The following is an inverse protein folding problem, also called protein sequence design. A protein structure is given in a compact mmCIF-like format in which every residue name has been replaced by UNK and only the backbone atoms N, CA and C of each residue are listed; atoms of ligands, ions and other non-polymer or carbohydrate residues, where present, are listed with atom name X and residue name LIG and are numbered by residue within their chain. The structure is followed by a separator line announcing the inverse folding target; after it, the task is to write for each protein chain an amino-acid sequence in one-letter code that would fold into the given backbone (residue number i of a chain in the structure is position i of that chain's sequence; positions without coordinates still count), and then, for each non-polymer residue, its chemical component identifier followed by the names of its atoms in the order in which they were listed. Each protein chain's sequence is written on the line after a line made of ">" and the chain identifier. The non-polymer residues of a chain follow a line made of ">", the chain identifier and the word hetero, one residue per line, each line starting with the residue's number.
data_IF_777006275590
#
_entry.id   IF_777006275590
#
_cell.length_a   1.000
_cell.length_b   1.000
_cell.length_c   1.000
_cell.angle_alpha   90.00
_cell.angle_beta   90.00
_cell.angle_gamma   90.00
#
_symmetry.space_group_name_H-M   'P 1'
#
loop_
_entity.id
_entity.type
_entity.pdbx_description
1 polymer ?
#
# COMPACT_ATOMS: atom_id res chain seq x y z
N UNK A 1 -1.59 30.86 -8.35
CA UNK A 1 -0.82 29.58 -7.34
C UNK A 1 -1.86 28.02 -7.62
N UNK A 2 -1.36 27.36 -8.21
CA UNK A 2 -1.76 26.30 -8.53
C UNK A 2 -1.33 24.90 -7.35
N UNK A 3 -1.98 24.14 -6.50
CA UNK A 3 -1.33 23.79 -5.48
C UNK A 3 -1.55 22.36 -5.95
N UNK A 4 0.11 22.40 -5.35
CA UNK A 4 1.02 21.07 -5.88
C UNK A 4 0.55 19.73 -4.92
N UNK A 5 -0.45 19.23 -6.12
CA UNK A 5 -1.31 17.80 -5.31
C UNK A 5 -0.49 16.38 -5.23
N UNK A 6 0.29 16.49 -5.81
CA UNK A 6 1.34 15.09 -6.56
C UNK A 6 2.61 14.38 -5.74
N UNK A 7 2.66 14.78 -4.83
CA UNK A 7 4.04 14.19 -3.94
C UNK A 7 3.90 13.16 -3.29
N UNK A 8 3.17 12.14 -3.75
CA UNK A 8 2.79 10.60 -2.74
C UNK A 8 3.64 9.72 -3.50
N UNK A 9 4.31 9.48 -2.42
CA UNK A 9 5.60 8.00 -2.89
C UNK A 9 5.32 6.95 -2.35
N UNK A 10 5.24 5.67 -2.84
CA UNK A 10 5.12 4.87 -2.76
C UNK A 10 6.46 3.85 -2.10
N UNK A 11 5.63 3.48 -1.18
CA UNK A 11 6.30 2.60 -0.22
C UNK A 11 6.04 1.36 -0.37
N UNK A 12 6.89 0.21 -0.82
CA UNK A 12 6.71 -1.44 -1.14
C UNK A 12 6.87 -1.91 0.58
N UNK A 13 6.16 -3.13 0.79
CA UNK A 13 6.48 -3.06 2.54
C UNK A 13 6.10 -4.72 2.09
N UNK A 14 6.49 -5.78 3.06
CA UNK A 14 6.11 -7.09 2.70
C UNK A 14 4.85 -7.32 3.58
N UNK A 15 3.73 -8.13 3.44
CA UNK A 15 2.87 -8.36 3.70
C UNK A 15 2.57 -9.87 3.96
N UNK A 16 2.07 -10.25 4.90
CA UNK A 16 1.72 -11.93 4.77
C UNK A 16 -0.11 -11.66 4.73
N UNK A 17 -0.75 -12.30 3.53
CA UNK A 17 -1.84 -12.54 3.18
C UNK A 17 -2.08 -13.85 2.94
N UNK A 18 -3.16 -14.08 3.25
CA UNK A 18 -3.90 -15.80 3.42
C UNK A 18 -4.73 -15.39 2.01
N UNK A 19 -4.79 -16.62 1.38
CA UNK A 19 -5.76 -16.86 0.36
C UNK A 19 -7.07 -17.31 0.95
N UNK A 20 -8.06 -16.96 0.52
CA UNK A 20 -9.58 -18.57 0.73
C UNK A 20 -9.82 -19.14 -0.09
N UNK A 21 -10.80 -19.85 -0.41
CA UNK A 21 -11.01 -21.37 -1.17
C UNK A 21 -12.07 -20.49 -2.40
N UNK A 22 -12.24 -19.05 -2.30
CA UNK A 22 -12.44 -18.48 -3.26
C UNK A 22 -11.93 -17.60 -4.76
N UNK A 23 -10.55 -17.90 -3.79
CA UNK A 23 -9.23 -16.65 -4.19
C UNK A 23 -9.30 -15.51 -3.84
N UNK A 24 -10.31 -15.04 -2.74
CA UNK A 24 -9.98 -13.74 -2.55
C UNK A 24 -8.79 -13.90 -1.38
N UNK A 25 -8.00 -12.85 -1.86
CA UNK A 25 -6.82 -12.35 -0.74
C UNK A 25 -6.72 -11.21 0.54
N UNK A 26 -6.31 -11.97 1.41
CA UNK A 26 -6.82 -10.90 2.69
C UNK A 26 -5.54 -10.63 3.22
N UNK A 27 -4.87 -9.32 3.50
CA UNK A 27 -3.75 -9.09 3.91
C UNK A 27 -3.98 -9.51 5.93
N UNK A 28 -3.08 -10.17 6.49
CA UNK A 28 -3.34 -10.30 8.15
C UNK A 28 -1.94 -9.79 8.78
N UNK A 29 -0.87 -9.37 8.10
CA UNK A 29 0.24 -8.34 8.77
C UNK A 29 1.06 -7.47 7.48
N UNK A 30 1.59 -6.37 8.25
CA UNK A 30 2.26 -5.90 7.68
C UNK A 30 4.00 -5.60 8.23
N UNK A 31 5.29 -5.96 7.23
CA UNK A 31 6.76 -6.32 7.86
C UNK A 31 7.14 -5.03 7.48
N UNK A 32 7.58 -4.16 7.93
CA UNK A 32 8.24 -3.01 7.86
C UNK A 32 9.87 -3.04 7.01
N UNK A 33 10.07 -1.99 6.79
CA UNK A 33 11.95 -2.32 6.27
C UNK A 33 12.68 -2.35 7.34
N UNK A 34 12.08 -1.71 8.42
CA UNK A 34 13.29 -2.28 10.13
C UNK A 34 12.69 -3.42 10.48
N UNK A 35 12.05 -4.34 9.75
CA UNK A 35 11.71 -5.79 10.27
C UNK A 35 11.00 -5.98 10.97
N UNK A 36 10.29 -4.85 11.54
CA UNK A 36 8.74 -4.53 12.86
C UNK A 36 7.86 -4.98 11.80
N UNK A 37 6.72 -6.48 12.53
CA UNK A 37 5.75 -6.77 11.88
C UNK A 37 4.68 -6.32 12.91
N UNK A 38 3.57 -5.72 12.16
CA UNK A 38 2.43 -5.06 12.50
C UNK A 38 1.16 -6.03 11.82
N UNK A 39 0.31 -6.80 13.31
CA UNK A 39 -1.04 -7.29 12.49
C UNK A 39 -1.95 -6.34 12.56
N UNK A 40 -2.62 -6.62 11.24
CA UNK A 40 -3.86 -6.41 10.66
C UNK A 40 -4.64 -6.85 11.48
N UNK A 41 -5.62 -6.13 12.25
CA UNK A 41 -6.59 -6.53 13.28
C UNK A 41 -7.94 -6.95 12.34
N UNK A 42 -8.59 -6.05 11.60
CA UNK A 42 -9.10 -6.35 10.49
C UNK A 42 -8.70 -5.47 9.21
N UNK A 43 -9.45 -6.26 8.37
CA UNK A 43 -9.63 -5.16 6.59
C UNK A 43 -11.49 -4.61 6.88
N UNK A 44 -11.44 -3.40 6.83
CA UNK A 44 -12.98 -2.94 6.84
C UNK A 44 -13.53 -2.54 5.43
N UNK A 45 -12.72 -2.59 4.38
CA UNK A 45 -13.20 -1.78 3.17
C UNK A 45 -12.07 -2.81 1.98
N UNK A 46 -12.76 -2.44 0.74
CA UNK A 46 -11.45 -3.18 -0.26
C UNK A 46 -12.30 -2.33 -1.47
N UNK A 47 -11.61 -1.73 -2.03
CA UNK A 47 -11.87 -0.84 -3.44
C UNK A 47 -11.26 -1.55 -4.49
N UNK A 48 -11.86 -2.35 -5.53
CA UNK A 48 -11.20 -3.31 -6.47
C UNK A 48 -10.59 -1.96 -7.71
N UNK A 49 -9.23 -2.14 -8.56
CA UNK A 49 -8.65 -1.62 -8.99
C UNK A 49 -9.50 -1.23 -10.63
N UNK A 50 -10.06 0.45 -10.50
CA UNK A 50 -10.98 0.55 -11.57
C UNK A 50 -9.72 1.94 -11.90
N UNK A 51 -9.51 1.63 -13.42
CA UNK A 51 -7.96 2.59 -13.62
C UNK A 51 -9.11 3.84 -13.46
N UNK A 52 -9.97 4.53 -13.45
CA UNK A 52 -10.28 5.47 -13.93
C UNK A 52 -10.52 6.39 -12.31
N UNK A 53 -10.73 5.36 -11.35
CA UNK A 53 -10.50 5.71 -9.70
C UNK A 53 -9.91 5.33 -8.68
N UNK A 54 -8.69 4.74 -9.04
CA UNK A 54 -7.63 4.03 -8.12
C UNK A 54 -6.49 4.00 -9.31
N UNK A 55 -5.55 5.03 -10.26
CA UNK A 55 -4.87 4.43 -10.65
C UNK A 55 -3.01 3.77 -9.92
N UNK A 56 -3.55 3.48 -8.51
CA UNK A 56 -2.50 2.80 -8.19
C UNK A 56 -2.77 1.28 -7.79
N UNK A 57 -3.81 0.45 -8.53
CA UNK A 57 -4.09 -0.73 -8.20
C UNK A 57 -5.62 -1.21 -7.15
N UNK A 58 -4.98 -2.13 -6.55
CA UNK A 58 -6.33 -2.58 -5.17
C UNK A 58 -6.40 -2.01 -4.07
N UNK A 59 -7.14 -0.96 -3.54
CA UNK A 59 -6.78 -0.80 -2.48
C UNK A 59 -7.91 -1.26 -1.17
N UNK A 60 -6.93 -1.43 -0.48
CA UNK A 60 -7.61 -2.07 1.24
C UNK A 60 -7.84 -1.30 2.49
N UNK A 61 -8.84 -0.83 2.73
CA UNK A 61 -8.78 0.17 4.30
C UNK A 61 -8.61 -1.18 5.36
N UNK A 62 -7.75 -1.07 6.00
CA UNK A 62 -6.71 -1.96 7.19
C UNK A 62 -7.30 -1.35 8.38
N UNK A 63 -7.28 -1.88 9.29
CA UNK A 63 -7.30 -1.32 10.86
C UNK A 63 -5.97 -2.34 11.87
N UNK A 64 -4.56 -1.16 11.88
CA UNK A 64 -3.70 -1.85 12.46
C UNK A 64 -3.67 -0.97 13.92
N UNK A 65 -3.51 -1.25 14.96
CA UNK A 65 -3.64 -0.50 16.32
C UNK A 65 -4.81 0.22 16.27
N UNK A 66 -5.88 -0.65 16.60
CA UNK A 66 -7.28 0.61 16.28
C UNK A 66 -7.38 1.92 15.32
N UNK A 67 -6.15 1.73 14.18
CA UNK A 67 -6.01 2.74 13.37
C UNK A 67 -6.15 2.71 12.05
N UNK A 68 -7.59 3.24 10.82
CA UNK A 68 -7.53 2.84 9.83
C UNK A 68 -6.28 3.20 9.05
N UNK A 69 -5.87 2.22 7.91
CA UNK A 69 -5.03 2.40 6.87
C UNK A 69 -5.28 2.14 5.83
N UNK A 70 -4.56 2.55 4.50
CA UNK A 70 -4.84 2.42 3.51
C UNK A 70 -3.28 1.20 2.65
N UNK A 71 -3.87 0.39 2.21
CA UNK A 71 -2.64 -0.34 1.63
C UNK A 71 -3.40 -1.01 0.43
N UNK A 72 -1.96 -0.51 -0.57
CA UNK A 72 -2.65 -0.99 -1.92
C UNK A 72 -1.49 -2.10 -2.16
N UNK A 73 -2.55 -2.84 -3.28
CA UNK A 73 -1.82 -3.82 -4.31
C UNK A 73 -2.12 -3.49 -5.69
N UNK A 74 -0.76 -4.14 -6.50
CA UNK A 74 -0.70 -4.16 -7.71
C UNK A 74 -0.25 -5.07 -7.97
N UNK A 75 -1.10 -5.86 -8.89
CA UNK A 75 -0.25 -6.89 -10.16
C UNK A 75 0.77 -6.71 -10.73
N UNK A 76 2.16 -7.52 -10.93
CA UNK A 76 3.12 -7.65 -11.28
C UNK A 76 2.55 -7.94 -12.84
N UNK A 77 3.74 -7.54 -13.75
CA UNK A 77 3.44 -8.57 -15.36
C UNK A 77 3.15 -9.85 -15.45
N UNK A 78 2.25 -9.87 -16.37
CA UNK A 78 1.71 -10.94 -16.48
C UNK A 78 2.73 -12.23 -16.78
N UNK A 79 3.56 -11.69 -17.79
CA UNK A 79 4.80 -12.53 -17.90
C UNK A 79 5.74 -13.36 -17.19
N UNK A 80 5.50 -13.13 -15.45
CA UNK A 80 5.92 -13.81 -14.54
C UNK A 80 5.16 -14.56 -13.68
N UNK A 81 4.18 -15.64 -13.62
CA UNK A 81 3.20 -16.01 -12.88
C UNK A 81 3.50 -16.06 -11.68
N UNK A 82 4.61 -16.30 -11.21
CA UNK A 82 5.07 -16.66 -10.05
C UNK A 82 5.08 -14.98 -8.94
N UNK A 83 5.23 -14.07 -9.83
CA UNK A 83 5.15 -12.74 -9.17
C UNK A 83 3.38 -12.03 -9.24
N UNK A 84 2.79 -12.68 -8.32
CA UNK A 84 1.15 -12.27 -8.23
C UNK A 84 1.00 -10.60 -8.07
N UNK A 85 1.96 -10.20 -7.16
CA UNK A 85 1.80 -8.65 -7.31
C UNK A 85 2.95 -7.89 -6.13
N UNK A 86 2.54 -6.83 -6.02
CA UNK A 86 3.51 -6.19 -4.72
C UNK A 86 2.22 -5.18 -3.81
N UNK A 87 2.71 -5.02 -2.67
CA UNK A 87 1.83 -4.29 -1.69
C UNK A 87 2.60 -3.09 -1.53
N UNK A 88 2.13 -2.06 -1.35
CA UNK A 88 2.66 -0.74 -0.97
C UNK A 88 1.94 0.53 -0.48
N UNK A 89 2.33 1.18 0.49
CA UNK A 89 1.92 2.26 1.24
C UNK A 89 2.13 3.29 0.66
N UNK A 90 1.47 4.83 0.15
CA UNK A 90 1.31 6.10 0.60
C UNK A 90 1.81 6.65 1.14
N UNK A 91 3.06 7.48 0.90
CA UNK A 91 3.34 8.61 1.85
C UNK A 91 3.89 10.07 1.30
N UNK A 92 3.43 11.11 2.22
CA UNK A 92 3.52 12.52 1.30
C UNK A 92 5.01 12.35 1.56
N UNK A 93 6.26 12.74 0.63
CA UNK A 93 7.03 12.93 0.27
C UNK A 93 7.37 14.38 1.36
N UNK A 94 8.62 14.41 1.96
CA UNK A 94 8.91 15.63 2.76
C UNK A 94 9.69 16.58 1.60
N UNK A 95 9.30 18.01 0.90
CA UNK A 95 10.51 18.33 0.24
C UNK A 95 11.67 18.69 0.92
N UNK A 96 13.20 18.09 0.44
CA UNK A 96 14.23 18.89 1.11
C UNK A 96 14.37 19.70 1.54
N UNK A 97 14.41 20.16 3.16
CA UNK A 97 14.72 21.53 3.09
C UNK A 97 16.56 22.05 2.93
N UNK A 98 16.42 22.35 1.84
CA UNK A 98 17.91 23.20 1.34
C UNK A 98 18.00 23.98 2.28
N UNK A 99 18.81 23.45 3.66
CA UNK A 99 19.52 24.53 4.31
C UNK A 99 20.99 24.59 3.94
N UNK A 100 20.57 25.97 2.68
CA UNK A 100 21.73 26.98 2.35
C UNK A 100 22.85 27.70 3.42
N UNK A 101 23.78 26.70 4.01
CA UNK A 101 24.38 27.73 4.87
C UNK A 101 25.06 28.61 4.74
N UNK A 102 25.74 29.62 4.57
CA UNK A 102 25.98 30.71 4.79
C UNK A 102 27.70 30.45 4.40
#
# INVERSE_FOLDING_TARGET
>A
MRQNRHNRERIYVSVDSTFDATGYMQPTAITWTDGRTFPIECVRDYHPADASVTPHGDCYTVVIHGQEKHLFFERTDPLFPSRVGRWFVERIARENENVSGH
#
